data_IF_666018782029
#
_entry.id   IF_666018782029
#
_cell.length_a   1.000
_cell.length_b   1.000
_cell.length_c   1.000
_cell.angle_alpha   90.00
_cell.angle_beta   90.00
_cell.angle_gamma   90.00
#
_symmetry.space_group_name_H-M   'P 1'
#
loop_
_entity.id
_entity.type
_entity.pdbx_description
1 polymer ?
#
# COMPACT_ATOMS: atom_id res chain seq x y z
N UNK A 1 3.43 -11.68 -26.22
CA UNK A 1 3.42 -10.26 -25.58
C UNK A 1 3.32 -10.62 -24.53
N UNK A 2 4.56 -9.04 -24.10
CA UNK A 2 5.24 -8.78 -22.68
C UNK A 2 3.63 -8.33 -22.12
N UNK A 3 3.42 -8.87 -20.82
CA UNK A 3 2.06 -8.86 -19.69
C UNK A 3 2.35 -7.20 -19.13
N UNK A 4 1.50 -6.35 -18.92
CA UNK A 4 1.79 -5.27 -18.42
C UNK A 4 1.45 -5.48 -16.72
N UNK A 5 2.18 -4.87 -16.21
CA UNK A 5 2.38 -4.22 -14.61
C UNK A 5 1.49 -3.21 -14.80
N UNK A 6 0.14 -2.48 -13.71
CA UNK A 6 0.58 -0.86 -13.02
C UNK A 6 1.19 -1.68 -11.20
N UNK A 7 1.47 -1.20 -11.33
CA UNK A 7 1.90 -0.83 -9.39
C UNK A 7 1.74 0.74 -9.46
N UNK A 8 0.58 0.87 -7.97
CA UNK A 8 0.39 2.24 -7.55
C UNK A 8 0.89 2.29 -5.85
N UNK A 9 1.74 3.17 -5.84
CA UNK A 9 1.76 3.75 -4.44
C UNK A 9 1.31 4.81 -3.92
N UNK A 10 1.06 4.59 -2.36
CA UNK A 10 0.46 5.85 -1.87
C UNK A 10 1.68 6.99 -1.75
N UNK A 11 3.09 6.79 -1.84
CA UNK A 11 4.08 7.69 -1.86
C UNK A 11 4.05 7.94 -3.12
N UNK A 12 5.52 8.43 -3.77
CA UNK A 12 6.02 9.00 -4.92
C UNK A 12 6.63 7.57 -5.92
N UNK A 13 6.39 7.51 -7.03
CA UNK A 13 7.02 6.62 -7.97
C UNK A 13 8.39 7.11 -8.51
N UNK A 14 9.84 6.11 -8.47
CA UNK A 14 9.35 4.57 -8.32
C UNK A 14 9.51 4.12 -6.93
N UNK A 15 8.63 3.28 -6.57
CA UNK A 15 9.31 2.39 -5.17
C UNK A 15 10.03 1.97 -5.06
N UNK A 16 10.99 2.15 -4.83
CA UNK A 16 12.77 1.68 -5.52
C UNK A 16 12.42 0.35 -4.11
N UNK A 17 12.13 0.83 -3.11
CA UNK A 17 12.71 -0.30 -2.41
C UNK A 17 11.80 -1.47 -2.15
N UNK A 18 10.49 -1.24 -2.99
CA UNK A 18 9.49 -2.66 -2.84
C UNK A 18 9.94 -3.33 -4.76
N UNK A 19 10.00 -2.40 -5.81
CA UNK A 19 9.86 -2.82 -6.47
C UNK A 19 11.47 -3.16 -7.11
N UNK A 20 12.30 -2.93 -6.48
CA UNK A 20 13.87 -3.67 -6.99
C UNK A 20 13.75 -5.16 -6.68
N UNK A 21 13.20 -5.36 -5.12
CA UNK A 21 12.65 -6.72 -5.36
C UNK A 21 11.95 -7.65 -5.93
N UNK A 22 10.89 -6.85 -6.45
CA UNK A 22 9.44 -7.63 -7.07
C UNK A 22 10.15 -7.82 -8.64
N UNK A 23 10.71 -7.13 -9.16
CA UNK A 23 10.99 -7.14 -10.33
C UNK A 23 12.02 -8.56 -11.14
N UNK A 24 12.96 -9.21 -9.94
CA UNK A 24 13.71 -10.54 -10.36
C UNK A 24 12.45 -11.52 -10.08
N UNK A 25 11.47 -11.74 -9.00
CA UNK A 25 10.42 -12.48 -9.00
C UNK A 25 9.63 -12.25 -10.38
N UNK A 26 9.05 -11.50 -10.44
CA UNK A 26 8.37 -11.45 -11.72
C UNK A 26 8.56 -11.56 -13.31
N UNK A 27 9.88 -11.63 -13.39
CA UNK A 27 10.95 -11.74 -14.48
C UNK A 27 10.56 -10.85 -15.74
N UNK A 28 11.56 -11.40 -16.66
CA UNK A 28 11.67 -10.22 -17.70
C UNK A 28 10.50 -10.26 -18.94
N UNK A 29 9.58 -11.21 -19.06
CA UNK A 29 8.29 -11.14 -19.66
C UNK A 29 7.20 -10.34 -19.18
N UNK A 30 7.75 -9.24 -18.56
CA UNK A 30 6.65 -8.28 -18.13
C UNK A 30 6.86 -6.89 -18.18
N UNK A 31 6.20 -6.32 -18.36
CA UNK A 31 6.54 -4.92 -18.31
C UNK A 31 5.66 -4.13 -17.09
N UNK A 32 6.52 -3.23 -16.49
CA UNK A 32 6.27 -2.49 -14.83
C UNK A 32 6.10 -1.24 -15.56
N UNK A 33 4.66 -0.45 -14.84
CA UNK A 33 4.41 0.97 -15.18
C UNK A 33 4.22 1.46 -13.51
N UNK A 34 4.68 2.23 -13.20
CA UNK A 34 4.65 2.79 -11.84
C UNK A 34 3.62 4.51 -11.65
N UNK A 35 2.53 4.02 -10.94
CA UNK A 35 2.07 5.83 -10.12
C UNK A 35 2.38 5.85 -8.88
N UNK A 36 2.93 6.61 -8.56
CA UNK A 36 2.66 7.66 -7.35
C UNK A 36 1.44 8.33 -6.94
N UNK A 37 0.63 8.38 -5.78
CA UNK A 37 -0.52 9.07 -5.43
C UNK A 37 0.19 10.35 -5.05
N UNK A 38 1.41 11.02 -4.75
CA UNK A 38 1.74 12.03 -4.38
C UNK A 38 3.19 12.54 -5.54
N UNK A 39 2.84 11.43 -6.53
CA UNK A 39 3.83 11.99 -7.78
C UNK A 39 3.49 14.01 -8.25
N UNK A 40 4.46 14.38 -8.41
CA UNK A 40 4.45 15.91 -9.20
C UNK A 40 3.89 16.58 -8.28
N UNK A 41 3.65 16.22 -7.06
CA UNK A 41 3.78 17.28 -6.25
C UNK A 41 5.01 17.71 -5.04
N UNK A 42 5.25 19.12 -5.13
CA UNK A 42 6.08 19.44 -4.29
C UNK A 42 6.14 19.77 -2.91
N UNK A 43 7.00 19.24 -2.26
CA UNK A 43 7.11 19.16 -0.42
C UNK A 43 5.83 19.88 0.12
N UNK A 44 5.44 21.14 0.00
CA UNK A 44 4.34 21.74 0.36
C UNK A 44 2.99 21.12 -0.01
N UNK A 45 3.07 21.33 -1.43
CA UNK A 45 1.57 20.43 -1.40
C UNK A 45 1.56 18.91 -0.89
N UNK A 46 2.66 18.33 -0.46
CA UNK A 46 2.81 17.04 0.12
C UNK A 46 2.53 16.83 1.57
N UNK A 47 2.36 18.11 2.25
CA UNK A 47 1.80 18.48 3.24
C UNK A 47 0.38 18.68 3.79
N UNK A 48 -0.08 19.17 2.78
CA UNK A 48 -1.64 18.73 2.60
C UNK A 48 -2.43 18.29 3.02
N UNK A 49 -1.79 17.19 2.73
CA UNK A 49 -2.03 15.41 2.30
C UNK A 49 -2.07 15.21 4.23
N UNK A 50 -1.16 16.00 5.30
CA UNK A 50 -1.21 15.61 6.39
C UNK A 50 -2.38 15.16 7.25
N UNK A 51 -1.92 14.01 7.84
CA UNK A 51 -3.52 13.34 8.80
C UNK A 51 -3.77 14.63 9.96
N UNK A 52 -5.08 14.72 10.11
CA UNK A 52 -5.76 15.73 10.83
C UNK A 52 -5.58 14.67 12.01
N UNK A 53 -5.92 15.60 13.56
CA UNK A 53 -6.42 14.20 14.93
C UNK A 53 -7.56 13.27 14.57
N UNK A 54 -7.02 12.21 14.88
CA UNK A 54 -7.90 11.50 14.59
C UNK A 54 -8.42 11.04 12.75
N UNK A 55 -7.55 11.27 12.36
CA UNK A 55 -7.88 10.61 10.79
C UNK A 55 -6.97 9.52 10.53
N UNK A 56 -7.65 8.12 9.93
CA UNK A 56 -6.49 7.61 9.42
C UNK A 56 -5.27 7.36 8.91
N UNK A 57 -4.06 6.85 9.28
CA UNK A 57 -2.46 7.09 8.91
C UNK A 57 -2.41 6.60 7.84
N UNK A 58 -1.59 6.88 6.89
CA UNK A 58 -1.07 5.90 5.84
C UNK A 58 0.76 6.15 6.13
N UNK A 59 1.43 5.08 6.36
CA UNK A 59 2.82 5.81 6.75
C UNK A 59 3.40 5.55 5.23
N UNK A 60 3.53 6.12 4.08
CA UNK A 60 4.84 6.31 2.84
C UNK A 60 6.20 6.72 2.50
N UNK A 61 6.68 6.94 1.61
CA UNK A 61 8.17 7.38 1.32
C UNK A 61 8.11 7.93 0.22
N UNK A 62 8.79 8.87 0.57
CA UNK A 62 9.28 10.19 -1.12
C UNK A 62 10.32 9.57 -1.64
N UNK A 63 10.23 9.92 -2.90
CA UNK A 63 11.60 9.60 -3.88
C UNK A 63 13.05 10.22 -3.28
N UNK A 64 12.96 10.85 -2.61
CA UNK A 64 14.37 11.25 -1.51
C UNK A 64 14.52 10.58 -0.38
N UNK A 65 13.66 8.92 -0.06
CA UNK A 65 13.88 8.65 0.94
C UNK A 65 13.17 9.00 2.05
N UNK A 66 13.01 10.12 2.67
CA UNK A 66 12.04 10.61 3.79
C UNK A 66 10.48 9.54 3.46
N UNK A 67 10.58 9.61 5.07
CA UNK A 67 9.09 9.33 5.61
C UNK A 67 8.18 10.17 5.82
N UNK A 68 6.91 10.40 4.92
CA UNK A 68 5.42 11.05 5.09
C UNK A 68 4.36 10.39 5.61
N UNK A 69 3.52 11.04 6.83
CA UNK A 69 2.58 10.28 7.10
C UNK A 69 1.38 11.05 6.05
N UNK A 70 -0.09 10.85 6.05
CA UNK A 70 -0.70 10.68 4.87
C UNK A 70 -2.33 10.59 5.34
N UNK A 71 -2.80 11.53 5.32
CA UNK A 71 -4.46 11.02 5.80
C UNK A 71 -4.68 10.28 4.68
N UNK A 72 -5.41 9.01 4.71
CA UNK A 72 -6.07 8.06 4.49
C UNK A 72 -7.21 8.71 3.46
N UNK A 73 -8.01 9.50 4.07
CA UNK A 73 -9.09 10.37 3.45
C UNK A 73 -8.76 11.14 1.92
N UNK A 74 -7.56 11.74 2.60
CA UNK A 74 -7.20 12.78 1.26
C UNK A 74 -6.65 11.97 0.29
N UNK A 75 -5.86 10.97 0.45
CA UNK A 75 -4.87 10.30 0.06
C UNK A 75 -5.78 9.35 -1.56
N UNK A 76 -6.90 9.15 -0.99
CA UNK A 76 -8.21 8.10 -1.66
C UNK A 76 -8.22 9.11 -3.32
N UNK A 77 -8.51 10.15 -3.52
CA UNK A 77 -8.95 10.77 -4.58
C UNK A 77 -7.72 10.49 -6.08
N UNK A 78 -6.67 10.66 -5.09
CA UNK A 78 -5.26 11.03 -6.13
C UNK A 78 -4.75 8.73 -6.49
N UNK A 79 -5.45 8.34 -5.44
CA UNK A 79 -5.35 6.58 -5.51
C UNK A 79 -5.97 6.22 -6.65
N UNK A 80 -6.83 6.40 -6.70
CA UNK A 80 -8.67 5.93 -7.88
C UNK A 80 -7.60 6.73 -8.83
N UNK A 81 -7.31 8.09 -9.22
CA UNK A 81 -6.61 8.69 -10.50
C UNK A 81 -5.56 7.51 -10.58
N UNK A 82 -4.90 7.19 -10.36
CA UNK A 82 -3.08 6.83 -10.04
C UNK A 82 -4.35 5.11 -10.79
N UNK A 83 -5.05 4.60 -10.44
CA UNK A 83 -5.63 3.24 -10.96
C UNK A 83 -6.25 3.54 -12.49
N UNK A 84 -7.40 4.96 -12.31
CA UNK A 84 -7.97 4.66 -13.70
C UNK A 84 -7.02 5.08 -15.06
N UNK A 85 -5.91 5.71 -14.65
CA UNK A 85 -4.65 6.32 -15.44
C UNK A 85 -4.16 4.79 -16.18
N UNK A 86 -3.73 3.77 -14.92
CA UNK A 86 -2.68 2.22 -15.39
C UNK A 86 -3.70 1.18 -16.23
N UNK A 87 -5.68 1.25 -15.59
CA UNK A 87 -6.48 0.55 -16.10
C UNK A 87 -6.21 0.32 -17.61
N UNK A 88 -6.31 1.73 -18.19
CA UNK A 88 -6.36 1.82 -20.04
C UNK A 88 -5.34 1.56 -20.81
N UNK A 89 -3.90 0.80 -19.96
CA UNK A 89 -2.45 0.36 -20.84
C UNK A 89 -1.86 -0.78 -20.10
N UNK A 90 -2.52 -1.26 -18.96
CA UNK A 90 -1.78 -2.86 -18.33
C UNK A 90 -2.97 -3.86 -17.77
N UNK A 91 -2.57 -4.53 -17.71
CA UNK A 91 -3.15 -6.19 -17.61
C UNK A 91 -4.24 -6.31 -16.36
N UNK A 92 -3.12 -6.21 -15.44
CA UNK A 92 -3.38 -6.05 -14.22
C UNK A 92 -2.68 -4.93 -12.91
N UNK A 93 -3.47 -4.61 -11.83
CA UNK A 93 -3.00 -3.65 -11.22
C UNK A 93 -2.52 -4.08 -10.10
N UNK A 94 -1.54 -3.73 -9.15
CA UNK A 94 -1.26 -4.17 -7.71
C UNK A 94 -0.93 -2.86 -7.11
N UNK A 95 -1.62 -2.81 -5.73
CA UNK A 95 -1.27 -1.48 -4.91
C UNK A 95 -0.06 -2.18 -4.37
N UNK A 96 0.68 -1.09 -3.97
CA UNK A 96 1.82 -1.26 -2.50
C UNK A 96 1.77 -0.46 -1.62
N UNK A 97 0.70 -0.93 -1.08
CA UNK A 97 0.09 -1.21 0.37
C UNK A 97 -0.86 -1.90 0.92
N UNK A 98 -0.56 -1.57 2.20
CA UNK A 98 -1.25 -2.57 3.31
C UNK A 98 -2.67 -2.30 3.68
N UNK A 99 -2.72 -0.67 3.78
CA UNK A 99 -3.92 -0.22 3.89
C UNK A 99 -5.22 -0.67 3.85
N UNK A 100 -6.27 -0.65 3.96
CA UNK A 100 -7.66 -1.03 4.37
C UNK A 100 -8.68 -0.16 3.38
N UNK A 101 -8.62 -0.66 1.76
CA UNK A 101 -9.19 -0.01 1.05
C UNK A 101 -10.63 -0.56 0.59
N UNK A 102 -11.66 0.45 0.43
CA UNK A 102 -13.03 0.08 0.01
C UNK A 102 -12.53 -0.46 -1.27
N UNK A 103 -13.74 -1.29 -1.91
CA UNK A 103 -13.85 -2.02 -3.39
C UNK A 103 -13.45 -0.75 -4.09
N UNK A 104 -12.53 -0.41 -4.83
CA UNK A 104 -12.15 0.38 -5.90
C UNK A 104 -12.47 -0.03 -6.99
N UNK A 105 -12.92 0.94 -8.00
CA UNK A 105 -13.88 0.08 -8.95
C UNK A 105 -13.13 0.58 -9.98
N UNK A 106 -12.35 -0.95 -11.09
CA UNK A 106 -11.46 -0.92 -12.57
C UNK A 106 -12.35 -1.85 -13.03
N UNK A 107 -11.49 -1.75 -14.66
CA UNK A 107 -11.80 -2.56 -15.66
C UNK A 107 -10.91 -3.56 -15.85
N UNK A 108 -9.72 -3.45 -14.69
CA UNK A 108 -9.06 -4.51 -14.17
C UNK A 108 -8.82 -4.63 -13.04
N UNK A 109 -8.62 -6.08 -13.22
CA UNK A 109 -7.84 -6.93 -11.87
C UNK A 109 -7.26 -6.08 -11.10
N UNK A 110 -7.49 -5.72 -9.88
CA UNK A 110 -6.76 -5.25 -8.55
C UNK A 110 -6.26 -6.01 -7.29
N UNK A 111 -5.11 -6.05 -7.22
CA UNK A 111 -4.18 -6.65 -6.34
C UNK A 111 -4.36 -5.99 -5.04
N UNK A 112 -4.87 -6.19 -4.08
CA UNK A 112 -4.85 -5.90 -2.61
C UNK A 112 -4.09 -6.76 -1.88
N UNK A 113 -2.08 -6.19 -1.55
CA UNK A 113 -1.62 -6.87 -0.48
C UNK A 113 -2.25 -7.18 0.73
N UNK A 114 -3.35 -6.33 1.79
CA UNK A 114 -3.83 -6.41 2.26
C UNK A 114 -5.07 -7.42 2.46
N UNK A 115 -5.89 -7.39 1.37
CA UNK A 115 -6.71 -8.98 1.23
C UNK A 115 -5.84 -10.47 1.39
N UNK A 116 -4.59 -10.23 0.24
CA UNK A 116 -3.94 -11.44 0.11
C UNK A 116 -3.30 -12.15 1.15
N UNK A 117 -2.53 -11.14 2.33
CA UNK A 117 -2.12 -11.51 2.88
C UNK A 117 -3.07 -11.99 4.51
N UNK A 118 -4.28 -11.59 4.38
CA UNK A 118 -4.98 -11.71 5.50
C UNK A 118 -6.06 -13.32 4.89
N UNK A 119 -5.87 -13.86 3.59
CA UNK A 119 -6.32 -14.72 3.29
C UNK A 119 -5.54 -16.36 3.29
N UNK A 120 -3.87 -16.00 2.79
CA UNK A 120 -2.82 -16.33 3.72
C UNK A 120 -2.97 -16.90 4.71
N UNK A 121 -2.63 -16.02 5.37
CA UNK A 121 -2.66 -15.93 7.28
C UNK A 121 -3.91 -16.63 7.47
N UNK A 122 -5.26 -16.57 7.29
CA UNK A 122 -6.24 -17.34 7.17
C UNK A 122 -6.29 -18.67 7.27
N UNK A 123 -5.87 -19.48 5.95
CA UNK A 123 -5.42 -20.30 6.19
C UNK A 123 -4.12 -21.27 6.48
N UNK A 124 -3.94 -20.54 7.27
CA UNK A 124 -2.56 -21.39 7.91
C UNK A 124 -3.08 -21.29 9.50
N UNK A 125 -4.25 -20.61 9.36
CA UNK A 125 -4.80 -20.74 10.96
C UNK A 125 -3.88 -20.80 12.67
N UNK A 126 -3.08 -19.75 12.63
CA UNK A 126 -2.19 -19.77 13.73
C UNK A 126 -2.84 -19.55 14.71
N UNK A 127 -2.50 -20.36 16.41
CA UNK A 127 -2.92 -19.63 17.67
C UNK A 127 -2.73 -18.45 17.80
N UNK A 128 -1.45 -18.26 17.88
CA UNK A 128 -0.89 -16.42 18.04
C UNK A 128 0.10 -15.84 16.75
N UNK A 129 -0.32 -14.39 16.77
CA UNK A 129 0.10 -14.05 15.46
C UNK A 129 0.96 -12.62 16.46
N UNK A 130 2.30 -12.67 15.91
CA UNK A 130 3.02 -11.19 15.99
C UNK A 130 2.82 -10.31 14.78
N UNK A 131 2.59 -9.43 14.88
CA UNK A 131 2.18 -8.48 13.72
C UNK A 131 3.38 -6.80 14.33
N UNK A 132 3.84 -6.71 12.92
CA UNK A 132 4.67 -5.42 13.26
C UNK A 132 3.81 -4.46 11.94
N UNK A 133 3.33 -3.01 12.51
CA UNK A 133 3.64 -1.80 11.87
C UNK A 133 4.14 -1.06 12.10
N UNK A 134 3.93 0.42 11.30
CA UNK A 134 5.10 1.30 10.85
C UNK A 134 4.88 2.90 12.25
N UNK A 135 3.19 2.57 12.54
CA UNK A 135 3.11 3.87 13.33
C UNK A 135 1.74 3.36 14.57
N UNK A 136 2.09 4.03 15.60
CA UNK A 136 1.41 3.54 16.85
C UNK A 136 -0.16 4.13 16.75
N UNK A 137 -0.47 4.66 15.64
CA UNK A 137 -1.98 4.88 15.36
C UNK A 137 -2.80 3.62 14.67
N UNK A 138 -1.98 2.52 14.37
CA UNK A 138 -2.31 1.69 13.52
C UNK A 138 -2.74 0.54 14.78
N UNK A 139 -1.72 0.52 15.70
CA UNK A 139 -2.46 -0.51 16.47
C UNK A 139 -3.66 -0.94 16.67
N UNK A 140 -4.20 -0.26 16.63
CA UNK A 140 -5.71 -0.59 16.68
C UNK A 140 -6.56 -1.36 15.54
N UNK A 141 -5.93 -0.62 14.67
CA UNK A 141 -6.52 -1.15 13.02
C UNK A 141 -5.93 -2.36 12.72
N UNK A 142 -4.83 -2.29 13.13
CA UNK A 142 -4.01 -3.79 13.25
C UNK A 142 -4.36 -5.23 14.19
N UNK A 143 -4.81 -4.99 15.17
CA UNK A 143 -5.59 -5.89 16.24
C UNK A 143 -6.86 -6.04 15.70
N UNK A 144 -7.60 -5.56 15.37
CA UNK A 144 -9.44 -5.52 14.28
C UNK A 144 -8.87 -6.43 13.58
N UNK A 145 -8.21 -5.82 12.30
CA UNK A 145 -7.83 -6.73 11.52
C UNK A 145 -7.40 -8.20 11.11
N UNK A 146 -6.41 -8.44 11.97
CA UNK A 146 -6.22 -9.83 12.77
C UNK A 146 -7.12 -10.59 13.60
N UNK A 147 -7.87 -10.28 14.15
CA UNK A 147 -8.88 -11.02 15.15
C UNK A 147 -9.60 -11.88 14.45
N UNK A 148 -9.77 -11.63 13.46
CA UNK A 148 -10.34 -12.83 12.41
C UNK A 148 -9.64 -14.07 11.89
N UNK A 149 -8.88 -14.08 12.53
CA UNK A 149 -7.98 -14.76 11.93
C UNK A 149 -6.83 -15.76 13.51
N UNK A 150 -6.73 -14.41 14.34
CA UNK A 150 -5.78 -15.47 15.78
C UNK A 150 -6.73 -15.01 16.73
N UNK A 151 -6.74 -15.59 17.81
CA UNK A 151 -6.67 -14.97 19.07
C UNK A 151 -6.21 -14.32 19.88
N UNK A 152 -4.84 -14.80 19.88
CA UNK A 152 -3.73 -13.92 20.45
C UNK A 152 -3.00 -13.34 19.74
N UNK A 153 -2.97 -12.22 19.95
CA UNK A 153 -2.59 -11.52 18.36
C UNK A 153 -1.44 -10.05 19.26
N UNK A 154 -0.03 -10.35 19.25
CA UNK A 154 0.98 -9.07 19.48
C UNK A 154 1.46 -8.09 18.63
N UNK A 155 0.83 -6.79 19.22
CA UNK A 155 1.17 -5.71 17.73
C UNK A 155 1.96 -5.02 18.28
N UNK A 156 3.44 -4.52 17.63
CA UNK A 156 4.55 -4.25 17.61
C UNK A 156 4.65 -3.00 16.61
N UNK A 157 5.24 -1.57 17.55
CA UNK A 157 5.51 -0.63 16.34
C UNK A 157 6.74 -0.40 16.29
N UNK A 158 6.98 -0.39 14.81
CA UNK A 158 8.31 -0.36 14.51
C UNK A 158 8.50 0.46 12.81
N UNK A 159 8.92 1.32 12.69
CA UNK A 159 8.82 2.08 11.14
C UNK A 159 9.98 1.10 10.22
N UNK A 160 9.72 0.68 9.30
CA UNK A 160 10.91 0.13 8.58
C UNK A 160 11.72 1.64 7.72
N UNK A 161 11.60 2.64 8.12
CA UNK A 161 12.17 3.63 7.81
C UNK A 161 13.02 4.40 8.51
N UNK A 162 13.38 4.09 10.06
CA UNK A 162 13.89 4.39 10.77
C UNK A 162 14.76 3.51 11.75
#
# INVERSE_FOLDING_TARGET
MLRRIGLVTIGQSPRKDVTHDMTPIIGSNVTITECGALDGLSTSEIEEFAPKDNEDVLVTRLSDGREVRVSYKKIMRRLVDCIRSLEKHVDIIAILCTGDFPKISSSRLIIKPSDLMLAIVKVMAPTSLGVIVPDESQRCFAERRWSAVSQEIHVKVFSPYT
#
